data_IF_100196379805
#
_entry.id   IF_100196379805
#
_cell.length_a   1.000
_cell.length_b   1.000
_cell.length_c   1.000
_cell.angle_alpha   90.00
_cell.angle_beta   90.00
_cell.angle_gamma   90.00
#
_symmetry.space_group_name_H-M   'P 1'
#
loop_
_entity.id
_entity.type
_entity.pdbx_description
1 polymer ?
#
# COMPACT_ATOMS: atom_id res chain seq x y z
N UNK A 1 -14.77 -12.92 -10.51
CA UNK A 1 -14.87 -11.91 -9.44
C UNK A 1 -16.20 -11.56 -9.31
N UNK A 2 -16.39 -11.60 -8.22
CA UNK A 2 -17.88 -11.18 -8.00
C UNK A 2 -18.00 -9.87 -7.08
N UNK A 3 -17.10 -9.75 -6.22
CA UNK A 3 -16.76 -9.00 -5.11
C UNK A 3 -16.23 -7.78 -5.67
N UNK A 4 -16.78 -6.69 -5.84
CA UNK A 4 -16.61 -5.13 -5.94
C UNK A 4 -15.95 -4.12 -4.94
N UNK A 5 -14.75 -3.63 -4.48
CA UNK A 5 -14.59 -2.34 -3.81
C UNK A 5 -14.24 -1.56 -4.88
N UNK A 6 -15.22 -0.12 -4.39
CA UNK A 6 -14.68 1.36 -4.66
C UNK A 6 -13.95 2.00 -3.76
N UNK A 7 -13.82 3.20 -4.47
CA UNK A 7 -13.29 4.24 -3.65
C UNK A 7 -13.30 5.47 -4.11
N UNK A 8 -14.19 6.43 -3.31
CA UNK A 8 -14.86 7.44 -3.73
C UNK A 8 -14.04 8.64 -2.80
N UNK A 9 -13.77 10.07 -3.19
CA UNK A 9 -13.26 11.06 -2.08
C UNK A 9 -14.55 12.09 -2.24
N UNK A 10 -14.58 12.95 -1.76
CA UNK A 10 -15.63 14.25 -1.83
C UNK A 10 -15.91 14.94 -2.59
N UNK A 11 -14.76 14.74 -3.59
CA UNK A 11 -15.13 15.42 -4.89
C UNK A 11 -14.54 14.78 -6.16
N UNK A 12 -14.50 13.62 -6.15
CA UNK A 12 -13.61 12.24 -7.23
C UNK A 12 -14.82 11.87 -7.93
N UNK A 13 -14.14 10.93 -8.94
CA UNK A 13 -15.37 10.25 -9.22
C UNK A 13 -15.40 8.88 -8.67
N UNK A 14 -16.38 7.90 -8.42
CA UNK A 14 -16.17 6.91 -7.93
C UNK A 14 -14.97 5.75 -8.59
N UNK A 15 -14.16 5.11 -8.24
CA UNK A 15 -13.25 4.18 -8.91
C UNK A 15 -13.46 3.03 -8.05
N UNK A 16 -13.45 1.86 -8.99
CA UNK A 16 -12.73 0.60 -8.49
C UNK A 16 -11.22 0.48 -8.29
N UNK A 17 -11.50 -0.05 -6.95
CA UNK A 17 -9.59 -0.49 -6.77
C UNK A 17 -9.19 -1.77 -6.57
N UNK A 18 -10.51 -2.62 -6.53
CA UNK A 18 -10.15 -3.88 -6.02
C UNK A 18 -11.50 -5.18 -6.25
N UNK A 19 -10.75 -6.34 -6.60
CA UNK A 19 -11.93 -7.22 -6.91
C UNK A 19 -11.96 -8.30 -5.66
N UNK A 20 -13.10 -9.49 -5.85
CA UNK A 20 -12.55 -10.58 -5.14
C UNK A 20 -13.17 -11.71 -5.58
N UNK A 21 -12.51 -12.98 -5.23
CA UNK A 21 -13.79 -14.52 -5.20
C UNK A 21 -14.63 -14.35 -4.48
N UNK A 22 -14.13 -13.69 -3.02
CA UNK A 22 -15.04 -14.09 -1.41
C UNK A 22 -15.02 -12.94 -0.91
N UNK A 23 -16.37 -12.65 -0.34
CA UNK A 23 -16.97 -11.33 0.38
C UNK A 23 -16.32 -11.39 1.61
N UNK A 24 -15.74 -12.30 2.29
CA UNK A 24 -14.73 -12.46 3.82
C UNK A 24 -13.23 -11.85 3.43
N UNK A 25 -12.58 -12.16 2.11
CA UNK A 25 -12.05 -11.39 1.54
C UNK A 25 -12.13 -10.04 1.11
N UNK A 26 -12.54 -9.33 0.62
CA UNK A 26 -12.96 -8.20 0.25
C UNK A 26 -13.77 -7.50 1.61
N UNK A 27 -14.05 -8.11 2.56
CA UNK A 27 -14.08 -7.27 4.13
C UNK A 27 -12.86 -7.39 4.65
N UNK A 28 -11.83 -8.49 4.62
CA UNK A 28 -10.65 -8.22 5.40
C UNK A 28 -9.98 -6.58 4.58
N UNK A 29 -9.98 -6.62 3.53
CA UNK A 29 -9.13 -5.60 2.55
C UNK A 29 -9.73 -4.54 3.27
N UNK A 30 -11.04 -4.30 2.67
CA UNK A 30 -11.71 -3.25 2.89
C UNK A 30 -11.51 -2.39 4.69
N UNK A 31 -11.93 -2.93 5.74
CA UNK A 31 -11.29 -2.69 7.16
C UNK A 31 -9.96 -2.70 7.39
N UNK A 32 -9.56 -3.18 6.88
CA UNK A 32 -7.36 -2.43 6.71
C UNK A 32 -7.17 -1.25 5.81
N UNK A 33 -8.11 -1.35 4.38
CA UNK A 33 -7.60 0.00 3.83
C UNK A 33 -8.27 0.99 4.61
N UNK A 34 -9.51 1.08 4.92
CA UNK A 34 -9.70 1.95 6.23
C UNK A 34 -8.90 2.32 7.28
N UNK A 35 -8.50 1.62 8.03
CA UNK A 35 -8.25 1.53 9.09
C UNK A 35 -6.83 2.52 8.57
N UNK A 36 -5.90 1.80 7.65
CA UNK A 36 -4.80 2.67 6.99
C UNK A 36 -5.24 4.03 6.26
N UNK A 37 -6.03 4.22 5.90
CA UNK A 37 -6.18 5.49 5.42
C UNK A 37 -6.96 6.48 6.53
N UNK A 38 -7.87 6.33 7.20
CA UNK A 38 -8.02 7.01 9.08
C UNK A 38 -6.61 7.60 9.24
N UNK A 39 -5.59 6.84 9.59
CA UNK A 39 -4.19 7.17 10.61
C UNK A 39 -3.88 7.85 8.87
N UNK A 40 -4.00 8.16 7.99
CA UNK A 40 -3.56 9.26 7.07
C UNK A 40 -4.32 10.14 6.86
N UNK A 41 -5.45 10.48 7.55
CA UNK A 41 -7.21 11.53 7.71
C UNK A 41 -7.36 11.74 6.30
N UNK A 42 -7.02 10.96 5.51
CA UNK A 42 -8.04 10.50 4.31
C UNK A 42 -9.45 10.25 4.74
N UNK A 43 -10.56 11.39 3.81
CA UNK A 43 -12.07 11.38 4.05
C UNK A 43 -12.46 10.34 2.77
N UNK A 44 -12.61 8.87 2.38
CA UNK A 44 -12.93 8.26 1.62
C UNK A 44 -14.18 7.80 1.83
N UNK A 45 -15.12 7.69 1.07
CA UNK A 45 -16.15 6.21 1.31
C UNK A 45 -15.43 5.31 0.21
N UNK A 46 -16.21 4.04 1.09
CA UNK A 46 -15.76 2.99 0.08
C UNK A 46 -17.00 2.18 0.09
N UNK A 47 -17.44 1.35 -1.00
CA UNK A 47 -18.39 0.64 -0.90
C UNK A 47 -18.55 -0.71 -1.85
N UNK A 48 -18.80 -1.53 -1.54
CA UNK A 48 -18.93 -2.98 -1.51
C UNK A 48 -20.41 -3.73 -2.44
N UNK A 49 -19.70 -3.77 -3.87
CA UNK A 49 -20.51 -4.58 -4.63
C UNK A 49 -20.93 -6.06 -4.44
N UNK A 50 -21.85 -6.80 -5.02
CA UNK A 50 -21.56 -8.34 -5.55
C UNK A 50 -22.25 -8.16 -7.09
N UNK A 51 -21.28 -8.14 -7.93
CA UNK A 51 -22.04 -7.91 -9.19
C UNK A 51 -21.50 -6.49 -9.22
N UNK A 52 -22.83 -5.92 -9.50
CA UNK A 52 -23.37 -4.47 -9.59
C UNK A 52 -24.57 -4.02 -8.39
N UNK A 53 -24.28 -5.23 -7.80
CA UNK A 53 -25.62 -4.87 -6.49
C UNK A 53 -24.41 -3.91 -5.21
N UNK A 54 -25.33 -2.69 -4.53
CA UNK A 54 -24.71 -2.43 -3.47
C UNK A 54 -24.67 -3.32 -2.53
N UNK A 55 -23.57 -4.11 -1.59
CA UNK A 55 -24.12 -4.85 -0.38
C UNK A 55 -23.72 -3.90 0.81
N UNK A 56 -23.06 -2.78 0.28
CA UNK A 56 -22.11 -2.67 1.99
C UNK A 56 -21.70 -1.05 1.71
N UNK A 57 -21.99 0.07 2.44
CA UNK A 57 -20.95 0.83 2.15
C UNK A 57 -20.62 1.73 3.78
N UNK A 58 -19.57 2.04 3.57
CA UNK A 58 -18.29 2.29 4.30
C UNK A 58 -18.07 3.90 4.66
N UNK A 59 -17.88 4.93 5.96
CA UNK A 59 -17.84 5.78 6.48
C UNK A 59 -19.27 6.83 5.32
N UNK A 60 -20.19 6.55 5.71
CA UNK A 60 -21.19 7.61 4.75
C UNK A 60 -20.95 9.02 5.26
N UNK A 61 -20.48 9.16 6.50
CA UNK A 61 -20.20 10.56 7.45
C UNK A 61 -19.28 11.34 6.30
N UNK A 62 -18.61 11.05 5.81
CA UNK A 62 -17.29 11.89 4.81
C UNK A 62 -18.49 11.89 3.62
N UNK A 63 -19.35 12.14 3.12
CA UNK A 63 -20.30 12.60 2.47
C UNK A 63 -20.62 14.01 3.02
N UNK A 64 -19.78 14.86 2.69
CA UNK A 64 -19.46 16.36 3.50
C UNK A 64 -20.01 17.53 2.02
N UNK A 65 -19.76 17.15 1.29
CA UNK A 65 -20.15 18.15 -0.14
C UNK A 65 -21.71 18.21 -0.47
N UNK A 66 -22.63 18.78 -0.66
CA UNK A 66 -23.58 19.02 -1.25
C UNK A 66 -23.72 19.38 -2.13
N UNK A 67 -22.84 19.95 -3.33
CA UNK A 67 -23.17 20.19 -4.28
C UNK A 67 -22.05 18.85 -5.31
N UNK A 68 -21.73 17.84 -4.42
CA UNK A 68 -20.59 16.49 -5.10
C UNK A 68 -21.53 15.56 -5.93
N UNK A 69 -21.37 14.97 -7.30
CA UNK A 69 -21.72 13.93 -7.03
C UNK A 69 -21.37 12.32 -6.70
N UNK A 70 -21.77 12.61 -5.67
CA UNK A 70 -21.32 10.93 -5.17
C UNK A 70 -22.32 9.91 -5.78
N UNK A 71 -21.68 8.62 -6.28
CA UNK A 71 -22.27 7.73 -6.10
C UNK A 71 -23.84 7.10 -5.51
N UNK A 72 -25.21 7.07 -6.50
CA UNK A 72 -26.06 7.59 -5.74
C UNK A 72 -26.66 5.83 -5.19
N UNK A 73 -26.43 4.92 -6.75
CA UNK A 73 -27.07 3.47 -5.87
C UNK A 73 -26.18 2.76 -6.96
N UNK A 74 -26.67 1.45 -7.85
CA UNK A 74 -26.00 0.40 -8.11
C UNK A 74 -25.10 0.64 -9.70
N UNK A 75 -23.37 -0.15 -9.68
CA UNK A 75 -22.45 0.05 -9.77
C UNK A 75 -22.88 -0.19 -11.67
N UNK A 76 -22.68 1.49 -12.53
CA UNK A 76 -22.84 1.87 -13.73
C UNK A 76 -20.87 1.59 -14.04
N UNK A 77 -20.34 0.21 -13.88
CA UNK A 77 -19.04 0.91 -14.86
C UNK A 77 -19.52 0.09 -16.23
N UNK A 78 -19.52 0.29 -17.31
CA UNK A 78 -19.94 0.27 -18.87
C UNK A 78 -18.02 -0.31 -19.03
N UNK A 79 -17.02 0.15 -18.45
CA UNK A 79 -15.92 -0.07 -18.93
C UNK A 79 -15.10 -1.23 -17.70
N UNK A 80 -15.00 -2.12 -18.70
CA UNK A 80 -13.74 -3.08 -18.19
C UNK A 80 -12.54 -2.96 -18.24
N UNK A 81 -12.58 -2.61 -16.61
CA UNK A 81 -11.25 -2.71 -15.67
C UNK A 81 -10.32 -3.30 -16.06
N UNK A 82 -9.22 -3.16 -16.08
CA UNK A 82 -7.77 -3.43 -15.90
C UNK A 82 -7.08 -3.69 -14.83
N UNK A 83 -7.07 -4.37 -13.66
CA UNK A 83 -6.71 -4.54 -12.72
C UNK A 83 -4.82 -5.54 -12.83
N UNK A 84 -3.90 -4.35 -12.47
CA UNK A 84 -2.68 -4.68 -13.15
C UNK A 84 -2.09 -5.79 -11.65
N UNK A 85 -2.45 -5.97 -10.41
CA UNK A 85 -2.10 -6.81 -9.64
C UNK A 85 -3.00 -8.06 -9.07
N UNK A 86 -2.58 -9.42 -9.20
CA UNK A 86 -3.45 -10.56 -9.44
C UNK A 86 -2.77 -11.16 -8.30
N UNK A 87 -3.33 -11.76 -7.07
CA UNK A 87 -2.92 -12.27 -5.95
C UNK A 87 -3.78 -13.77 -5.85
N UNK A 88 -2.58 -14.48 -6.28
CA UNK A 88 -3.42 -15.84 -5.97
C UNK A 88 -3.09 -16.90 -5.22
N UNK A 89 -3.76 -17.75 -4.65
CA UNK A 89 -3.17 -19.11 -3.99
C UNK A 89 -3.23 -20.38 -4.52
N UNK A 90 -2.07 -21.19 -4.06
CA UNK A 90 -2.15 -22.06 -4.50
C UNK A 90 -2.31 -23.50 -2.70
N UNK A 91 -3.35 -23.80 -2.74
CA UNK A 91 -3.25 -25.28 -1.55
C UNK A 91 -2.30 -26.28 -1.93
N UNK A 92 -1.81 -26.55 -0.74
CA UNK A 92 -0.36 -27.41 -0.78
C UNK A 92 -0.58 -28.65 -1.72
N UNK A 93 -2.10 -29.23 -2.09
CA UNK A 93 -2.04 -30.92 -2.95
C UNK A 93 -1.85 -30.36 -4.05
N UNK A 94 -2.14 -29.17 -5.11
CA UNK A 94 -2.86 -28.87 -5.78
C UNK A 94 -1.33 -27.97 -6.74
N UNK A 95 -1.28 -28.53 -8.11
CA UNK A 95 -0.56 -27.67 -9.08
C UNK A 95 -0.78 -26.54 -9.01
N UNK A 96 -2.82 -26.44 -8.79
CA UNK A 96 -3.10 -24.95 -9.76
C UNK A 96 -3.57 -24.06 -8.71
N UNK A 97 -3.40 -22.51 -9.20
CA UNK A 97 -2.98 -21.28 -8.68
C UNK A 97 -4.60 -20.74 -8.94
N UNK A 98 -4.99 -20.51 -7.94
CA UNK A 98 -6.89 -19.57 -8.20
C UNK A 98 -6.33 -18.64 -7.99
N UNK A 99 -6.70 -17.34 -8.81
CA UNK A 99 -6.98 -16.05 -8.76
C UNK A 99 -7.81 -15.67 -7.03
N UNK A 100 -7.52 -14.81 -6.28
CA UNK A 100 -8.53 -14.75 -5.02
C UNK A 100 -8.97 -13.36 -5.38
N UNK A 101 -7.56 -12.20 -5.67
CA UNK A 101 -8.33 -10.96 -5.67
C UNK A 101 -7.14 -10.34 -6.48
N UNK A 102 -7.99 -8.82 -7.35
CA UNK A 102 -7.01 -8.33 -8.27
C UNK A 102 -7.21 -6.92 -7.65
N UNK A 103 -6.46 -6.25 -7.83
CA UNK A 103 -5.78 -5.03 -7.33
C UNK A 103 -4.84 -3.84 -8.71
N UNK A 104 -5.52 -2.19 -8.89
CA UNK A 104 -5.32 -1.39 -9.12
C UNK A 104 -3.46 -0.96 -9.02
N UNK A 105 -3.49 -1.03 -7.49
CA UNK A 105 -2.11 -0.82 -6.50
C UNK A 105 -1.98 -1.71 -6.22
N UNK A 106 -0.18 -1.90 -5.79
CA UNK A 106 0.66 -2.73 -5.22
C UNK A 106 0.46 -2.37 -4.13
N UNK A 107 0.51 -1.22 -3.47
CA UNK A 107 0.32 -1.75 -1.81
C UNK A 107 -1.01 -2.20 -1.10
N UNK A 108 -2.06 -1.76 -2.22
CA UNK A 108 -3.01 -2.56 -1.41
C UNK A 108 -3.08 -4.09 -2.15
N UNK A 109 -2.70 -4.57 -2.61
CA UNK A 109 -2.42 -6.18 -3.11
C UNK A 109 -1.72 -6.42 -1.90
N UNK A 110 -1.15 -5.66 -1.40
CA UNK A 110 0.10 -5.99 -0.18
C UNK A 110 -0.81 -6.40 1.16
N UNK A 111 -1.67 -5.41 1.14
CA UNK A 111 -1.81 -4.76 2.57
C UNK A 111 -3.09 -5.96 2.65
N UNK A 112 -3.97 -6.31 1.36
CA UNK A 112 -4.73 -6.98 1.07
C UNK A 112 -3.45 -8.89 1.56
N UNK A 113 -2.77 -9.28 1.31
CA UNK A 113 -2.15 -10.26 1.72
C UNK A 113 -1.86 -10.21 3.06
N UNK A 114 -0.99 -9.22 3.69
CA UNK A 114 -1.02 -9.25 5.17
C UNK A 114 -1.94 -9.33 5.88
N UNK A 115 -3.54 -9.18 5.45
CA UNK A 115 -4.62 -9.24 5.46
C UNK A 115 -5.30 -10.41 5.79
N UNK A 116 -4.95 -11.41 4.65
CA UNK A 116 -4.68 -12.85 4.81
C UNK A 116 -4.08 -13.33 5.59
N UNK A 117 -2.75 -13.55 5.47
CA UNK A 117 -1.64 -14.20 6.12
C UNK A 117 -2.47 -13.76 7.86
N UNK A 118 -2.86 -12.47 8.31
CA UNK A 118 -3.00 -12.33 9.72
C UNK A 118 -4.01 -13.21 10.30
N UNK A 119 -5.27 -13.43 9.73
CA UNK A 119 -6.63 -13.82 9.62
C UNK A 119 -7.14 -15.11 9.16
N UNK A 120 -6.59 -15.65 8.32
CA UNK A 120 -6.40 -17.06 7.64
C UNK A 120 -5.22 -18.23 8.26
N UNK A 121 -5.86 -19.00 9.03
CA UNK A 121 -4.60 -20.14 9.66
C UNK A 121 -4.46 -21.09 8.94
N UNK A 122 -5.58 -21.41 7.79
CA UNK A 122 -5.47 -21.53 6.55
C UNK A 122 -4.41 -22.11 5.12
N UNK A 123 -4.19 -20.57 5.02
CA UNK A 123 -2.63 -20.14 4.35
C UNK A 123 -1.65 -20.09 5.27
N UNK A 124 -0.70 -21.00 4.15
CA UNK A 124 0.68 -21.38 4.42
C UNK A 124 1.79 -19.96 3.82
N UNK A 125 3.15 -20.43 4.49
CA UNK A 125 3.78 -19.25 4.49
C UNK A 125 4.10 -19.25 2.67
N UNK A 126 3.78 -19.81 1.98
CA UNK A 126 4.21 -20.32 0.40
C UNK A 126 2.96 -20.57 -0.52
N UNK A 127 1.74 -19.98 -0.06
CA UNK A 127 0.38 -20.50 -0.48
C UNK A 127 -0.08 -19.47 -1.16
N UNK A 128 0.40 -18.12 -0.89
CA UNK A 128 0.12 -16.71 -1.99
C UNK A 128 1.24 -16.01 -2.81
N UNK A 129 0.61 -15.69 -3.66
CA UNK A 129 1.44 -15.39 -5.06
C UNK A 129 1.07 -13.64 -4.87
N UNK A 130 1.52 -12.62 -5.67
CA UNK A 130 1.25 -11.47 -6.28
C UNK A 130 1.84 -11.54 -7.95
N UNK A 131 1.05 -11.35 -8.52
CA UNK A 131 1.31 -11.98 -10.22
C UNK A 131 1.13 -9.88 -10.68
N UNK A 132 2.07 -9.67 -11.12
CA UNK A 132 2.15 -8.46 -12.05
C UNK A 132 1.78 -8.50 -13.53
N UNK A 133 0.79 -7.74 -14.07
CA UNK A 133 0.19 -7.83 -15.44
C UNK A 133 -0.31 -9.40 -15.73
N UNK A 134 -0.01 -10.38 -15.18
CA UNK A 134 -0.61 -11.50 -15.21
C UNK A 134 0.90 -12.21 -15.91
N UNK A 135 1.88 -11.78 -15.86
CA UNK A 135 3.40 -12.24 -16.70
C UNK A 135 4.45 -12.50 -15.52
N UNK A 136 4.91 -11.21 -14.40
CA UNK A 136 5.54 -11.47 -13.63
C UNK A 136 5.37 -11.83 -12.62
N UNK A 137 5.54 -12.99 -11.74
CA UNK A 137 5.72 -12.98 -10.35
C UNK A 137 6.50 -12.26 -9.76
N UNK A 138 5.71 -11.57 -8.47
CA UNK A 138 6.45 -9.68 -8.09
C UNK A 138 7.44 -10.74 -6.95
N UNK A 139 6.45 -11.60 -6.10
CA UNK A 139 6.80 -11.56 -4.60
C UNK A 139 5.86 -13.28 -4.48
N UNK A 140 6.78 -14.06 -4.13
CA UNK A 140 6.41 -15.06 -2.90
C UNK A 140 6.65 -14.94 -1.79
N UNK A 141 5.06 -15.08 -0.96
CA UNK A 141 5.24 -14.22 0.40
C UNK A 141 5.21 -15.00 1.53
N UNK A 142 5.91 -15.15 2.14
CA UNK A 142 6.20 -16.29 3.46
C UNK A 142 5.52 -14.87 4.52
N UNK A 143 5.22 -15.48 5.78
CA UNK A 143 4.83 -15.03 7.27
C UNK A 143 6.20 -14.38 7.76
N UNK A 144 6.74 -15.27 7.55
CA UNK A 144 8.34 -14.98 7.51
C UNK A 144 8.80 -13.27 7.12
N UNK A 145 8.22 -13.02 5.46
CA UNK A 145 8.78 -12.37 4.81
C UNK A 145 7.95 -10.72 5.14
N UNK A 146 6.60 -11.26 5.72
CA UNK A 146 5.83 -10.19 5.91
C UNK A 146 6.38 -9.80 7.46
N UNK A 147 6.94 -10.62 8.07
CA UNK A 147 7.20 -10.31 9.67
C UNK A 147 8.04 -9.57 9.66
N UNK A 148 9.22 -9.66 8.57
CA UNK A 148 10.39 -8.77 8.54
C UNK A 148 10.44 -7.80 7.95
N UNK A 149 9.46 -7.52 7.21
CA UNK A 149 8.99 -6.11 6.90
C UNK A 149 7.96 -5.29 7.74
N UNK A 150 7.62 -5.80 8.77
CA UNK A 150 6.62 -5.08 9.66
C UNK A 150 7.99 -4.51 10.47
N UNK A 151 8.88 -5.75 10.97
CA UNK A 151 10.07 -5.35 11.68
C UNK A 151 10.52 -4.03 11.02
N UNK A 152 11.54 -4.06 10.05
CA UNK A 152 11.89 -2.87 8.68
C UNK A 152 11.08 -1.14 9.01
N UNK A 153 9.54 -1.66 9.06
CA UNK A 153 8.90 -0.56 9.02
C UNK A 153 9.01 0.25 10.15
N UNK A 154 8.93 -0.67 11.37
CA UNK A 154 8.74 -0.11 12.75
C UNK A 154 10.11 0.32 13.31
N UNK A 155 10.90 -0.57 12.74
CA UNK A 155 12.31 -0.01 12.95
C UNK A 155 12.56 1.26 12.47
N UNK A 156 12.08 1.99 11.22
CA UNK A 156 12.02 2.96 10.21
C UNK A 156 11.79 4.15 11.18
N UNK A 157 11.16 4.34 12.42
CA UNK A 157 10.30 5.12 12.78
C UNK A 157 11.00 5.13 13.84
N UNK A 158 11.36 4.96 14.82
CA UNK A 158 12.01 4.82 16.13
C UNK A 158 13.76 5.26 16.15
N UNK A 159 13.94 5.75 15.18
CA UNK A 159 15.34 6.41 15.20
C UNK A 159 15.86 7.29 14.34
N UNK A 160 15.05 8.11 14.06
CA UNK A 160 15.30 9.84 13.21
C UNK A 160 15.96 10.37 14.56
N UNK A 161 16.44 10.22 15.94
CA UNK A 161 17.09 11.39 16.45
C UNK A 161 18.98 11.38 16.15
N UNK A 162 19.40 12.11 14.85
CA UNK A 162 21.04 12.40 15.39
C UNK A 162 21.99 11.46 14.20
N UNK A 163 21.47 11.51 12.96
CA UNK A 163 22.78 11.73 12.28
C UNK A 163 22.60 12.50 10.82
N UNK A 164 22.96 13.79 10.81
CA UNK A 164 22.46 14.73 9.86
C UNK A 164 23.66 14.29 9.13
N UNK A 165 23.81 13.24 8.14
CA UNK A 165 24.46 13.39 6.93
C UNK A 165 25.59 14.34 6.53
N UNK A 166 26.35 14.69 6.77
CA UNK A 166 26.87 15.59 6.18
C UNK A 166 28.36 15.44 5.22
N UNK A 167 27.58 15.30 3.75
CA UNK A 167 28.88 14.64 2.85
C UNK A 167 29.97 15.71 3.06
N UNK A 168 31.38 15.06 3.66
CA UNK A 168 32.75 15.95 3.57
C UNK A 168 32.39 16.50 2.23
N UNK A 169 33.15 18.18 2.07
CA UNK A 169 33.77 18.24 0.62
C UNK A 169 34.38 17.70 0.21
N UNK A 170 34.46 17.57 -1.21
CA UNK A 170 35.46 17.29 -2.02
C UNK A 170 36.48 18.70 -2.30
N UNK A 171 37.40 18.68 -1.76
CA UNK A 171 38.40 19.51 -1.97
C UNK A 171 38.47 19.56 -3.57
N UNK A 172 38.08 20.37 -4.16
CA UNK A 172 38.09 21.15 -5.50
C UNK A 172 39.77 21.41 -5.99
N UNK A 173 40.94 21.86 -5.24
CA UNK A 173 42.13 21.79 -6.12
C UNK A 173 43.19 21.17 -5.38
N UNK A 174 44.08 20.72 -6.16
CA UNK A 174 45.62 19.74 -5.86
C UNK A 174 46.55 21.46 -5.21
N UNK A 175 46.70 21.49 -4.03
CA UNK A 175 47.83 21.90 -2.98
C UNK A 175 49.19 21.81 -3.84
N UNK A 176 49.78 22.54 -4.47
CA UNK A 176 51.12 22.55 -5.22
C UNK A 176 51.99 22.21 -3.83
N UNK A 177 53.06 21.50 -4.07
CA UNK A 177 53.81 20.96 -2.60
C UNK A 177 54.53 22.41 -3.05
N UNK A 178 54.59 22.61 -1.14
CA UNK A 178 56.00 23.72 -1.19
C UNK A 178 55.37 24.94 -0.62
N UNK A 179 53.68 24.95 -0.40
CA UNK A 179 53.02 26.40 -0.11
C UNK A 179 53.08 26.38 1.44
N UNK A 180 53.46 27.44 2.24
CA UNK A 180 53.48 27.38 3.34
C UNK A 180 51.79 27.10 4.32
N UNK A 181 51.41 26.69 5.34
CA UNK A 181 50.61 26.49 5.93
C UNK A 181 49.25 27.75 6.32
N UNK A 182 48.22 27.57 5.96
CA UNK A 182 47.62 28.85 6.35
C UNK A 182 46.88 28.43 7.61
N UNK A 183 48.00 29.25 8.55
CA UNK A 183 47.53 28.82 9.71
C UNK A 183 47.43 30.24 10.15
N UNK A 184 46.21 30.91 9.86
CA UNK A 184 45.70 32.36 10.72
C UNK A 184 44.83 31.71 11.58
N UNK A 185 45.30 31.71 13.13
CA UNK A 185 45.25 31.59 14.65
C UNK A 185 45.08 33.60 14.62
N UNK A 186 44.10 33.76 15.24
CA UNK A 186 43.28 34.11 16.53
C UNK A 186 41.98 33.96 16.90
N UNK A 187 41.62 33.43 17.57
CA UNK A 187 39.90 33.62 17.77
C UNK A 187 39.81 34.32 19.06
N UNK A 188 39.08 35.63 18.65
CA UNK A 188 38.13 36.85 19.62
C UNK A 188 37.74 36.31 20.86
N UNK A 189 38.72 36.30 22.16
CA UNK A 189 38.33 35.78 23.44
C UNK A 189 36.88 36.97 23.74
N UNK A 190 35.82 36.52 23.70
CA UNK A 190 34.81 37.05 24.44
C UNK A 190 34.46 37.61 25.96
N UNK A 191 35.12 38.84 26.53
CA UNK A 191 34.34 39.22 27.48
C UNK A 191 34.29 40.78 27.68
#
# INVERSE_FOLDING_TARGET
MHYKITEQFARGEEKPIAEFCELDDAQIFVTKKISNDEMQHKKIIYRLYDDSQLLKKFNPENISVGYARYAEEDLDFTNTILFLFNVMIQTGDSLERKNIANFNDENDANLFIIGKCDTDSTVHDNDLFCIFKGKILMKNLNKRIIANQKIASEGSSANQSGATFRPTPIPTRPTPPGGPSDCWVEKDDDD
#
